data_IF_763685413036
#
_entry.id   IF_763685413036
#
_cell.length_a   1.000
_cell.length_b   1.000
_cell.length_c   1.000
_cell.angle_alpha   90.00
_cell.angle_beta   90.00
_cell.angle_gamma   90.00
#
_symmetry.space_group_name_H-M   'P 1'
#
loop_
_entity.id
_entity.type
_entity.pdbx_description
1 polymer ?
#
# COMPACT_ATOMS: atom_id res chain seq x y z
N UNK A 1 -55.05 -37.34 -7.34
CA UNK A 1 -55.40 -35.83 -6.71
C UNK A 1 -54.20 -35.14 -5.79
N UNK A 2 -53.67 -34.17 -6.68
CA UNK A 2 -52.76 -33.29 -5.76
C UNK A 2 -53.76 -32.71 -4.85
N UNK A 3 -53.15 -32.33 -3.42
CA UNK A 3 -53.44 -31.32 -2.31
C UNK A 3 -52.74 -30.27 -2.44
N UNK A 4 -52.97 -29.37 -2.86
CA UNK A 4 -52.92 -27.99 -3.11
C UNK A 4 -52.73 -27.44 -1.21
N UNK A 5 -52.10 -27.60 -0.56
CA UNK A 5 -51.65 -26.91 0.45
C UNK A 5 -52.17 -25.20 0.36
N UNK A 6 -52.89 -24.41 0.60
CA UNK A 6 -53.09 -23.81 0.66
C UNK A 6 -52.64 -22.61 2.18
N UNK A 7 -51.38 -21.69 2.09
CA UNK A 7 -50.35 -21.22 3.16
C UNK A 7 -51.81 -20.34 3.29
N UNK A 8 -51.62 -20.31 4.85
CA UNK A 8 -52.57 -20.16 6.08
C UNK A 8 -52.27 -18.12 6.19
N UNK A 9 -53.02 -17.42 5.81
CA UNK A 9 -52.59 -15.82 5.99
C UNK A 9 -51.56 -15.68 7.11
N UNK A 10 -51.51 -16.20 7.69
CA UNK A 10 -50.42 -15.61 9.00
C UNK A 10 -48.78 -16.39 8.54
N UNK A 11 -49.04 -17.34 8.14
CA UNK A 11 -47.66 -17.81 6.99
C UNK A 11 -47.31 -17.04 5.81
N UNK A 12 -48.37 -16.90 5.02
CA UNK A 12 -47.70 -15.52 4.08
C UNK A 12 -47.43 -14.05 4.87
N UNK A 13 -47.84 -13.86 5.72
CA UNK A 13 -47.10 -12.61 6.57
C UNK A 13 -46.11 -12.72 7.07
N UNK A 14 -45.34 -14.13 7.73
CA UNK A 14 -44.22 -14.24 8.36
C UNK A 14 -43.55 -14.38 7.05
N UNK A 15 -43.62 -15.27 6.30
CA UNK A 15 -42.74 -15.29 4.93
C UNK A 15 -42.06 -14.07 4.03
N UNK A 16 -43.55 -13.09 4.28
CA UNK A 16 -43.39 -11.96 3.64
C UNK A 16 -42.30 -10.98 4.86
N UNK A 17 -42.32 -10.88 5.54
CA UNK A 17 -41.67 -10.31 7.34
C UNK A 17 -40.30 -10.45 7.00
N UNK A 18 -39.48 -11.91 6.90
CA UNK A 18 -38.72 -12.82 6.95
C UNK A 18 -38.15 -12.86 5.35
N UNK A 19 -39.10 -12.80 4.75
CA UNK A 19 -38.15 -11.94 2.79
C UNK A 19 -37.72 -10.46 3.28
N UNK A 20 -38.52 -9.49 3.57
CA UNK A 20 -38.58 -8.51 3.69
C UNK A 20 -37.01 -8.19 4.88
N UNK A 21 -37.26 -8.58 5.83
CA UNK A 21 -36.12 -8.43 6.81
C UNK A 21 -34.59 -8.58 6.23
N UNK A 22 -34.88 -10.17 5.57
CA UNK A 22 -33.17 -10.94 4.79
C UNK A 22 -32.97 -9.63 3.58
N UNK A 23 -34.31 -9.44 2.78
CA UNK A 23 -33.65 -8.32 1.74
C UNK A 23 -33.50 -6.98 2.45
N UNK A 24 -33.69 -6.75 2.98
CA UNK A 24 -33.40 -5.16 4.03
C UNK A 24 -32.07 -4.74 4.23
N UNK A 25 -31.18 -6.52 5.00
CA UNK A 25 -29.92 -6.99 5.58
C UNK A 25 -29.09 -6.90 4.50
N UNK A 26 -29.48 -7.57 3.39
CA UNK A 26 -28.57 -7.81 2.29
C UNK A 26 -28.61 -6.25 1.40
N UNK A 27 -29.19 -5.45 1.10
CA UNK A 27 -29.32 -4.57 0.79
C UNK A 27 -28.54 -3.38 2.10
N UNK A 28 -28.00 -3.33 3.06
CA UNK A 28 -27.45 -2.98 4.24
C UNK A 28 -25.85 -3.43 3.92
N UNK A 29 -25.50 -4.31 3.28
CA UNK A 29 -24.21 -4.45 2.77
C UNK A 29 -24.22 -3.78 1.43
N UNK A 30 -24.58 -2.18 2.31
CA UNK A 30 -24.36 -1.56 1.56
C UNK A 30 -22.78 -1.02 1.10
N UNK A 31 -22.36 -0.09 -0.08
CA UNK A 31 -21.09 0.25 -0.58
C UNK A 31 -20.18 0.20 0.67
N UNK A 32 -20.46 0.37 1.66
CA UNK A 32 -19.25 0.57 3.09
C UNK A 32 -19.34 -0.63 3.24
N UNK A 33 -19.78 -1.84 3.52
CA UNK A 33 -19.95 -2.98 3.90
C UNK A 33 -18.79 -3.70 3.15
N UNK A 34 -18.97 -3.52 1.63
CA UNK A 34 -17.93 -3.88 0.59
C UNK A 34 -16.78 -3.02 0.68
N UNK A 35 -16.72 -1.86 0.89
CA UNK A 35 -15.14 -1.12 0.88
C UNK A 35 -14.54 -1.59 2.38
N UNK A 36 -15.13 -1.81 3.84
CA UNK A 36 -14.56 -3.31 4.83
C UNK A 36 -13.88 -3.70 4.28
N UNK A 37 -14.74 -5.09 3.44
CA UNK A 37 -14.42 -5.99 3.28
C UNK A 37 -13.38 -5.90 2.08
N UNK A 38 -13.05 -5.24 1.53
CA UNK A 38 -11.74 -4.39 0.54
C UNK A 38 -10.54 -4.13 1.29
N UNK A 39 -10.33 -3.41 2.74
CA UNK A 39 -9.15 -3.08 3.62
C UNK A 39 -8.95 -4.44 4.67
N UNK A 40 -10.05 -5.03 5.13
CA UNK A 40 -9.60 -6.49 5.39
C UNK A 40 -8.63 -7.47 4.43
N UNK A 41 -9.26 -7.28 3.45
CA UNK A 41 -8.37 -7.96 2.29
C UNK A 41 -6.91 -7.69 2.04
N UNK A 42 -6.69 -5.91 2.01
CA UNK A 42 -5.90 -5.65 2.32
C UNK A 42 -4.94 -5.84 2.98
N UNK A 43 -5.16 -5.56 4.33
CA UNK A 43 -4.70 -5.76 5.57
C UNK A 43 -3.95 -7.58 5.30
N UNK A 44 -4.80 -8.15 4.79
CA UNK A 44 -4.46 -10.05 4.60
C UNK A 44 -3.66 -10.05 3.93
N UNK A 45 -3.50 -9.36 2.96
CA UNK A 45 -2.07 -9.16 1.89
C UNK A 45 -1.16 -8.85 2.48
N UNK A 46 -0.94 -7.44 2.83
CA UNK A 46 -0.01 -7.15 3.75
C UNK A 46 0.30 -8.13 4.80
N UNK A 47 -0.30 -8.71 5.61
CA UNK A 47 0.43 -9.62 6.65
C UNK A 47 0.91 -10.72 6.26
N UNK A 48 0.38 -11.61 4.86
CA UNK A 48 1.24 -12.89 3.44
C UNK A 48 2.46 -11.80 3.53
N UNK A 49 2.60 -10.64 2.88
CA UNK A 49 3.65 -9.65 2.60
C UNK A 49 4.97 -9.76 3.83
N UNK A 50 4.59 -9.60 4.77
CA UNK A 50 5.10 -9.50 6.32
C UNK A 50 5.93 -10.86 6.33
N UNK A 51 4.90 -12.06 6.27
CA UNK A 51 5.69 -13.62 6.48
C UNK A 51 6.66 -13.32 5.31
N UNK A 52 6.56 -13.41 4.07
CA UNK A 52 7.54 -13.48 3.13
C UNK A 52 9.12 -12.38 2.97
N UNK A 53 8.58 -11.62 3.71
CA UNK A 53 9.77 -10.60 4.09
C UNK A 53 10.54 -11.01 5.01
N UNK A 54 9.97 -11.90 6.21
CA UNK A 54 10.55 -12.42 7.36
C UNK A 54 10.85 -13.89 6.87
N UNK A 55 10.37 -14.43 5.87
CA UNK A 55 11.07 -15.78 5.37
C UNK A 55 13.00 -15.15 4.63
N UNK A 56 12.37 -14.51 3.77
CA UNK A 56 13.58 -13.88 3.04
C UNK A 56 14.63 -13.06 3.89
N UNK A 57 14.54 -12.30 4.84
CA UNK A 57 15.28 -12.03 5.42
C UNK A 57 16.68 -13.25 6.78
N UNK A 58 15.36 -14.50 7.45
CA UNK A 58 15.97 -15.64 7.36
C UNK A 58 17.02 -16.10 6.91
N UNK A 59 16.64 -16.50 5.53
CA UNK A 59 17.53 -16.89 4.36
C UNK A 59 18.53 -16.35 4.20
N UNK A 60 18.65 -14.96 4.24
CA UNK A 60 19.56 -13.99 3.73
C UNK A 60 20.34 -13.22 5.12
N UNK A 61 20.24 -14.30 6.35
CA UNK A 61 21.68 -13.66 7.51
C UNK A 61 20.90 -12.39 7.90
N UNK A 62 19.63 -12.44 7.87
CA UNK A 62 18.77 -10.74 8.86
C UNK A 62 19.26 -10.22 7.72
N UNK A 63 19.12 -10.01 6.20
CA UNK A 63 19.16 -8.56 5.34
C UNK A 63 18.26 -9.26 4.64
N UNK A 64 18.04 -7.63 3.75
CA UNK A 64 17.43 -7.16 2.67
C UNK A 64 17.57 -7.74 1.70
N UNK A 65 17.27 -7.34 0.42
CA UNK A 65 17.41 -7.30 -0.65
C UNK A 65 18.66 -5.81 -1.06
N UNK A 66 19.26 -6.15 -1.98
CA UNK A 66 20.19 -5.07 -2.38
C UNK A 66 19.49 -3.74 -3.51
N UNK A 67 18.40 -4.24 -3.65
CA UNK A 67 17.19 -3.12 -4.45
C UNK A 67 17.79 -2.73 -5.66
N UNK A 68 17.50 -1.24 -5.95
CA UNK A 68 17.89 -1.28 -7.41
C UNK A 68 19.44 -0.59 -7.68
N UNK A 69 20.57 -1.25 -6.47
CA UNK A 69 22.05 -0.69 -7.23
C UNK A 69 22.48 -1.99 -7.52
N UNK A 70 22.00 -3.21 -7.96
CA UNK A 70 22.68 -4.65 -7.63
C UNK A 70 22.56 -4.63 -8.83
N UNK A 71 23.18 -4.81 -10.35
CA UNK A 71 22.79 -5.46 -11.54
C UNK A 71 23.29 -6.59 -11.33
N UNK A 72 22.40 -8.51 -11.73
CA UNK A 72 21.45 -7.66 -12.47
C UNK A 72 19.94 -6.94 -11.78
N UNK A 73 18.76 -6.62 -12.20
CA UNK A 73 17.89 -5.88 -11.28
C UNK A 73 16.81 -7.25 -10.89
N UNK A 74 17.36 -8.27 -11.10
CA UNK A 74 17.30 -9.20 -9.93
C UNK A 74 16.69 -8.96 -8.80
N UNK A 75 17.26 -7.85 -8.03
CA UNK A 75 17.53 -7.97 -6.49
C UNK A 75 16.09 -6.42 -6.11
N UNK A 76 15.45 -6.26 -6.56
CA UNK A 76 14.74 -5.45 -6.82
C UNK A 76 13.49 -6.37 -6.04
N UNK A 77 12.41 -6.00 -4.77
CA UNK A 77 11.62 -6.89 -3.92
C UNK A 77 10.22 -8.07 -4.63
N UNK A 78 10.40 -7.42 -5.97
CA UNK A 78 9.41 -8.40 -7.00
C UNK A 78 10.29 -8.88 -7.17
N UNK A 79 11.18 -9.01 -7.38
CA UNK A 79 12.25 -10.40 -8.20
C UNK A 79 12.36 -11.01 -6.91
N UNK A 80 13.02 -10.68 -5.87
CA UNK A 80 13.74 -11.38 -4.55
C UNK A 80 13.01 -11.98 -3.72
N UNK A 81 11.34 -11.39 -4.09
CA UNK A 81 10.48 -12.36 -3.40
C UNK A 81 9.55 -13.30 -4.11
N UNK A 82 10.08 -13.37 -5.38
CA UNK A 82 9.48 -13.40 -6.68
C UNK A 82 8.83 -15.85 -6.01
N UNK A 83 10.09 -16.47 -5.35
CA UNK A 83 9.74 -17.37 -4.99
C UNK A 83 9.13 -17.86 -3.95
N UNK A 84 8.97 -17.16 -2.81
CA UNK A 84 7.95 -17.13 -2.03
C UNK A 84 6.40 -16.58 -1.87
N UNK A 85 6.57 -15.26 -2.91
CA UNK A 85 4.88 -15.57 -3.10
C UNK A 85 4.63 -16.14 -4.54
N UNK A 86 5.24 -17.29 -4.68
CA UNK A 86 4.94 -18.04 -6.21
C UNK A 86 4.34 -17.02 -7.45
N UNK A 87 5.19 -16.04 -7.18
CA UNK A 87 4.63 -14.82 -8.80
C UNK A 87 2.88 -14.80 -9.33
N UNK A 88 2.06 -15.09 -7.62
CA UNK A 88 0.58 -15.05 -7.50
C UNK A 88 0.28 -13.19 -7.77
N UNK A 89 0.14 -12.80 -8.98
CA UNK A 89 -0.81 -11.10 -8.51
C UNK A 89 -1.86 -11.10 -7.67
N UNK A 90 -2.40 -11.99 -7.37
CA UNK A 90 -3.50 -11.55 -6.38
C UNK A 90 -3.11 -10.91 -5.07
N UNK A 91 -1.87 -11.25 -4.66
CA UNK A 91 -1.75 -10.34 -3.51
C UNK A 91 -0.66 -9.48 -3.67
N UNK A 92 -0.60 -8.79 -4.86
CA UNK A 92 0.56 -7.77 -5.56
C UNK A 92 -0.27 -6.70 -5.61
N UNK A 93 -1.79 -6.57 -5.74
CA UNK A 93 -2.94 -5.46 -5.40
C UNK A 93 -3.04 -5.45 -4.44
N UNK A 94 -3.55 -4.15 -3.64
CA UNK A 94 -5.10 -4.15 -3.28
C UNK A 94 -6.27 -3.85 -3.82
N UNK A 95 -7.64 -4.57 -2.86
CA UNK A 95 -8.45 -4.84 -3.43
C UNK A 95 -9.48 -3.33 -4.47
N UNK A 96 -8.89 -2.38 -3.81
CA UNK A 96 -9.20 -1.18 -4.13
C UNK A 96 -8.60 -0.89 -5.34
N UNK A 97 -7.66 -1.05 -6.07
CA UNK A 97 -6.49 -0.76 -6.54
C UNK A 97 -5.70 -1.70 -7.74
N UNK A 98 -6.37 -2.54 -8.57
CA UNK A 98 -6.10 -3.94 -9.49
C UNK A 98 -6.48 -3.59 -11.06
N UNK A 99 -6.52 -2.54 -11.29
CA UNK A 99 -6.19 -2.28 -12.66
C UNK A 99 -5.42 -1.43 -12.98
N UNK A 100 -4.39 -1.59 -13.98
CA UNK A 100 -3.24 -0.64 -13.94
C UNK A 100 -3.68 0.15 -14.97
N UNK A 101 -3.46 1.24 -15.18
CA UNK A 101 -3.66 2.68 -15.91
C UNK A 101 -3.22 1.98 -17.56
N UNK A 102 -4.22 2.51 -18.72
CA UNK A 102 -4.22 2.07 -20.18
C UNK A 102 -4.15 3.07 -20.83
N UNK A 103 -3.17 3.78 -21.40
CA UNK A 103 -3.26 4.98 -22.09
C UNK A 103 -4.28 4.76 -23.34
N UNK A 104 -4.69 5.76 -24.05
CA UNK A 104 -5.59 5.84 -24.96
C UNK A 104 -5.33 5.22 -26.73
N UNK A 105 -4.20 4.67 -26.21
CA UNK A 105 -3.42 3.67 -27.27
C UNK A 105 -3.86 2.13 -26.79
N UNK A 106 -3.95 1.84 -26.01
CA UNK A 106 -4.28 0.68 -25.09
C UNK A 106 -2.92 -0.11 -24.55
N UNK A 107 -1.85 1.29 -24.48
CA UNK A 107 -0.61 0.77 -23.77
C UNK A 107 -0.79 0.56 -22.24
N UNK A 108 -0.07 0.00 -21.62
CA UNK A 108 -0.17 -0.50 -19.94
C UNK A 108 1.02 0.83 -20.00
N UNK A 109 1.09 1.83 -19.15
CA UNK A 109 1.82 2.32 -18.40
C UNK A 109 2.58 2.15 -17.39
N UNK A 110 3.78 2.14 -17.14
CA UNK A 110 4.93 1.90 -16.23
C UNK A 110 4.97 3.14 -15.15
N UNK A 111 4.15 4.49 -15.04
CA UNK A 111 4.27 4.84 -14.08
C UNK A 111 5.30 6.33 -14.18
N UNK A 112 6.04 6.34 -15.36
CA UNK A 112 6.80 7.66 -15.12
C UNK A 112 6.09 8.41 -16.25
N UNK A 113 5.24 9.62 -16.11
CA UNK A 113 4.44 10.84 -16.98
C UNK A 113 3.41 10.10 -16.94
N UNK A 114 3.04 9.42 -16.29
CA UNK A 114 1.45 9.20 -16.40
C UNK A 114 0.57 9.46 -14.97
N UNK A 115 -0.44 10.20 -15.31
CA UNK A 115 -1.42 9.97 -13.70
C UNK A 115 -2.29 8.81 -13.38
N UNK A 116 -1.34 8.11 -12.53
CA UNK A 116 -2.21 6.77 -11.80
C UNK A 116 -2.74 7.08 -10.88
N UNK A 117 -4.33 6.91 -10.92
CA UNK A 117 -5.17 7.39 -10.30
C UNK A 117 -5.28 6.99 -8.80
N UNK A 118 -5.84 6.92 -7.51
CA UNK A 118 -6.05 6.54 -6.60
C UNK A 118 -6.26 4.64 -6.61
N UNK A 119 -7.18 4.52 -7.26
CA UNK A 119 -7.81 3.49 -7.30
C UNK A 119 -6.71 2.66 -8.68
N UNK A 120 -5.91 3.12 -8.85
CA UNK A 120 -5.00 2.37 -9.78
C UNK A 120 -4.32 1.39 -9.65
N UNK A 121 -3.71 0.36 -10.20
CA UNK A 121 -2.29 -0.03 -9.98
C UNK A 121 -0.96 0.39 -10.59
N UNK A 122 0.02 0.14 -10.57
CA UNK A 122 1.12 0.40 -11.24
C UNK A 122 1.53 -0.51 -12.28
N UNK A 123 1.29 -0.17 -13.28
CA UNK A 123 1.53 -0.90 -14.86
C UNK A 123 2.51 -2.00 -14.78
N UNK A 124 2.08 -2.95 -15.60
CA UNK A 124 3.19 -4.25 -15.87
C UNK A 124 4.71 -3.61 -16.09
N UNK A 125 5.45 -4.22 -15.01
CA UNK A 125 6.88 -4.02 -15.92
C UNK A 125 6.84 -5.70 -15.95
N UNK A 126 7.76 -5.70 -17.24
CA UNK A 126 8.91 -7.01 -17.56
C UNK A 126 9.88 -6.59 -17.57
N UNK A 127 10.38 -7.82 -16.88
CA UNK A 127 11.74 -7.82 -16.59
C UNK A 127 12.38 -9.26 -17.63
N UNK A 128 13.83 -9.20 -18.55
CA UNK A 128 14.17 -10.79 -18.72
C UNK A 128 13.75 -11.79 -17.91
N UNK A 129 14.31 -11.98 -16.68
CA UNK A 129 14.07 -12.83 -15.66
C UNK A 129 12.71 -12.83 -15.18
N UNK A 130 11.69 -12.60 -15.40
CA UNK A 130 10.59 -12.36 -14.66
C UNK A 130 9.90 -13.21 -15.64
N UNK A 131 8.92 -14.14 -14.92
CA UNK A 131 7.73 -15.13 -16.14
C UNK A 131 7.13 -14.69 -16.67
N UNK A 132 6.55 -13.26 -16.32
CA UNK A 132 5.52 -12.60 -16.51
C UNK A 132 5.79 -11.25 -16.64
N UNK A 133 4.47 -10.50 -16.97
CA UNK A 133 4.71 -8.85 -16.84
C UNK A 133 3.68 -8.68 -15.13
N UNK A 134 4.34 -8.38 -14.43
CA UNK A 134 4.01 -8.04 -13.21
C UNK A 134 2.90 -6.13 -13.05
N UNK A 135 2.11 -6.54 -12.07
CA UNK A 135 1.83 -5.15 -11.64
C UNK A 135 1.13 -5.26 -9.81
N UNK A 136 0.45 -4.09 -9.48
CA UNK A 136 0.59 -3.96 -8.31
C UNK A 136 0.03 -2.75 -7.58
N UNK A 137 -0.43 -2.46 -6.56
CA UNK A 137 -0.69 -1.82 -5.80
C UNK A 137 0.02 -1.30 -4.79
N UNK A 138 0.93 -1.92 -4.28
CA UNK A 138 2.10 -1.87 -3.24
C UNK A 138 3.17 -1.65 -3.03
N UNK A 139 4.02 -0.63 -2.36
CA UNK A 139 5.49 -0.38 -2.57
C UNK A 139 6.25 -0.35 -1.36
N UNK A 140 7.49 -1.28 -1.53
CA UNK A 140 8.14 -1.13 -0.78
C UNK A 140 8.58 0.34 -0.12
N UNK A 141 8.81 0.73 1.21
CA UNK A 141 9.34 1.81 1.82
C UNK A 141 11.21 1.67 1.07
N UNK A 142 11.76 2.33 0.54
CA UNK A 142 13.24 2.36 -0.33
C UNK A 142 14.15 1.82 0.57
N UNK A 143 13.86 2.37 1.58
CA UNK A 143 15.06 2.85 2.99
C UNK A 143 15.26 1.47 3.34
N UNK A 144 14.79 0.37 2.64
CA UNK A 144 14.04 -0.71 3.83
C UNK A 144 14.85 -1.76 3.00
N UNK A 145 16.35 -1.71 1.87
CA UNK A 145 17.12 -2.19 1.34
C UNK A 145 18.48 -2.90 2.13
N UNK A 146 18.95 -3.59 1.50
CA UNK A 146 20.34 -3.71 1.70
C UNK A 146 21.46 -3.29 0.81
N UNK A 147 21.71 -2.33 -0.05
CA UNK A 147 22.48 -1.68 -1.18
C UNK A 147 23.75 -2.30 -0.54
N UNK A 148 24.82 -2.47 -1.44
CA UNK A 148 26.22 -2.95 -1.65
C UNK A 148 26.62 -1.76 -1.61
N UNK A 149 27.75 -1.18 -0.77
CA UNK A 149 28.81 -0.38 -0.41
C UNK A 149 29.17 0.00 -1.43
N UNK A 150 28.98 1.61 -1.48
CA UNK A 150 29.57 2.41 -3.17
C UNK A 150 28.83 2.30 -4.27
N UNK A 151 27.61 1.69 -3.80
CA UNK A 151 26.43 1.39 -4.87
C UNK A 151 24.97 1.77 -4.45
N UNK A 152 24.98 2.74 -3.68
CA UNK A 152 23.97 2.88 -2.70
C UNK A 152 22.84 3.78 -3.83
N UNK A 153 21.48 3.58 -4.35
CA UNK A 153 20.87 3.93 -4.82
C UNK A 153 19.86 5.48 -4.28
N UNK A 154 19.57 6.14 -4.49
CA UNK A 154 18.95 7.85 -4.87
C UNK A 154 20.06 8.67 -3.72
N UNK A 155 20.82 8.72 -4.56
CA UNK A 155 22.02 9.94 -5.11
C UNK A 155 21.30 11.11 -4.51
N UNK A 156 21.16 11.89 -4.04
CA UNK A 156 20.71 13.40 -3.76
C UNK A 156 19.14 13.26 -2.67
N UNK A 157 18.90 12.34 -2.47
CA UNK A 157 17.88 11.93 -1.07
C UNK A 157 18.34 11.59 0.01
N UNK A 158 19.12 10.81 -0.32
CA UNK A 158 19.86 10.40 1.21
C UNK A 158 21.22 9.74 0.99
N UNK A 159 21.93 9.51 2.18
CA UNK A 159 23.32 8.58 2.03
C UNK A 159 23.04 7.02 2.78
N UNK A 160 24.14 6.45 2.39
CA UNK A 160 24.63 5.11 2.93
C UNK A 160 23.89 4.44 4.36
N UNK A 161 23.79 5.58 5.18
CA UNK A 161 23.31 5.86 6.71
C UNK A 161 21.75 5.82 7.09
N UNK A 162 20.99 6.02 5.63
CA UNK A 162 19.96 5.94 5.62
C UNK A 162 18.87 4.61 5.92
N UNK A 163 19.27 3.49 4.98
CA UNK A 163 19.47 2.19 5.14
C UNK A 163 18.80 1.62 6.12
N UNK A 164 17.52 1.07 6.26
CA UNK A 164 17.59 0.14 7.43
C UNK A 164 18.23 -1.52 7.15
N UNK A 165 18.55 -1.80 5.78
CA UNK A 165 19.43 -2.90 6.32
C UNK A 165 19.08 -4.19 6.42
N UNK A 166 17.86 -4.60 7.04
CA UNK A 166 16.83 -5.65 7.97
C UNK A 166 16.08 -5.15 8.93
N UNK A 167 15.51 -6.33 9.27
CA UNK A 167 14.09 -6.33 10.16
C UNK A 167 14.51 -5.88 11.92
N UNK A 168 16.01 -6.76 12.15
CA UNK A 168 16.77 -6.51 13.85
C UNK A 168 16.84 -5.11 13.89
N UNK A 169 15.97 -4.10 14.22
CA UNK A 169 16.16 -2.73 14.61
C UNK A 169 15.56 -2.50 15.67
N UNK A 170 15.84 -1.61 16.62
CA UNK A 170 15.17 -0.71 18.19
C UNK A 170 14.26 -0.05 17.42
N UNK A 171 13.06 0.14 17.91
CA UNK A 171 11.62 0.48 16.65
C UNK A 171 10.88 0.30 15.61
N UNK A 172 11.34 -1.07 16.01
CA UNK A 172 10.64 -1.26 14.22
C UNK A 172 9.26 -1.49 13.96
N UNK A 173 8.40 -1.25 15.09
CA UNK A 173 6.66 -0.95 14.77
C UNK A 173 6.71 0.14 14.07
N UNK A 174 7.50 1.49 14.65
CA UNK A 174 7.17 2.57 13.71
C UNK A 174 7.87 2.97 12.02
N UNK A 175 8.76 1.42 11.76
CA UNK A 175 9.32 1.67 10.41
C UNK A 175 8.10 0.95 9.12
N UNK A 176 7.50 1.76 8.56
CA UNK A 176 6.91 1.12 7.56
C UNK A 176 8.03 0.91 6.34
N UNK A 177 7.57 -0.49 6.14
CA UNK A 177 8.24 -1.80 5.22
C UNK A 177 7.79 -1.73 4.19
N UNK A 178 6.26 -1.85 4.02
CA UNK A 178 5.75 -2.19 2.33
C UNK A 178 4.20 -1.69 3.20
N UNK A 179 3.50 -0.77 2.02
CA UNK A 179 2.25 -0.39 2.03
C UNK A 179 1.92 -0.22 0.63
N UNK A 180 0.69 0.71 0.76
CA UNK A 180 -0.13 0.95 -0.31
C UNK A 180 0.38 1.92 -1.47
N UNK A 181 0.62 1.94 -2.77
CA UNK A 181 1.81 2.86 -3.05
C UNK A 181 0.91 3.05 -4.49
N UNK A 182 1.53 3.93 -5.20
CA UNK A 182 1.22 4.08 -6.39
C UNK A 182 1.90 3.83 -7.50
N UNK A 183 3.28 3.10 -7.18
CA UNK A 183 4.68 2.97 -7.21
C UNK A 183 4.97 1.36 -6.73
N UNK A 184 6.29 0.64 -7.00
CA UNK A 184 6.46 -0.32 -6.32
C UNK A 184 7.68 0.05 -5.53
N UNK A 185 8.02 1.30 -5.21
CA UNK A 185 9.01 1.38 -4.18
C UNK A 185 9.00 3.20 -4.12
N UNK A 186 9.38 3.88 -3.01
CA UNK A 186 10.09 5.16 -3.27
C UNK A 186 10.63 5.62 -1.73
N UNK A 187 11.02 6.36 -1.77
CA UNK A 187 11.97 7.06 -0.75
C UNK A 187 11.45 8.61 0.18
N UNK A 188 10.39 8.44 0.93
CA UNK A 188 10.13 9.66 1.42
C UNK A 188 11.02 10.28 2.68
N UNK A 189 10.79 11.78 2.52
CA UNK A 189 11.47 12.48 3.24
C UNK A 189 10.74 13.63 4.17
N UNK A 190 10.52 13.42 5.31
CA UNK A 190 10.36 14.40 6.37
C UNK A 190 9.80 15.74 5.73
N UNK A 191 10.53 16.34 5.06
CA UNK A 191 9.87 17.38 3.97
C UNK A 191 9.36 17.26 2.24
N UNK A 192 8.71 16.32 2.30
CA UNK A 192 8.06 15.84 1.19
C UNK A 192 6.50 16.58 1.66
N UNK A 193 6.02 17.37 0.77
CA UNK A 193 5.05 18.11 0.76
C UNK A 193 3.73 17.32 0.38
N UNK A 194 2.88 17.49 0.94
CA UNK A 194 1.47 16.91 0.95
C UNK A 194 1.05 16.60 -0.49
N UNK A 195 0.69 15.76 -1.30
CA UNK A 195 0.08 15.58 -2.38
C UNK A 195 -1.47 16.88 -2.59
N UNK A 196 -1.46 17.51 -3.66
CA UNK A 196 -2.83 18.45 -4.19
C UNK A 196 -3.72 17.98 -4.20
N UNK A 197 -3.69 17.04 -4.72
CA UNK A 197 -5.24 16.27 -4.80
C UNK A 197 -4.46 14.39 -4.75
N UNK A 198 -5.66 13.80 -3.84
CA UNK A 198 -5.29 11.98 -3.92
C UNK A 198 -4.72 11.13 -4.98
N UNK A 199 -3.94 10.90 -4.94
CA UNK A 199 -3.43 10.30 -6.57
C UNK A 199 -2.85 10.86 -7.31
N UNK A 200 -2.37 12.15 -6.79
CA UNK A 200 -1.72 13.21 -7.59
C UNK A 200 -0.40 12.29 -8.12
N UNK A 201 0.18 12.70 -9.20
CA UNK A 201 1.23 11.93 -9.72
C UNK A 201 2.27 12.37 -8.89
N UNK A 202 3.31 11.29 -8.95
CA UNK A 202 4.60 11.57 -7.97
C UNK A 202 5.22 11.94 -8.83
N UNK A 203 6.14 12.81 -8.43
CA UNK A 203 7.48 13.45 -9.21
C UNK A 203 8.75 12.88 -8.11
N UNK A 204 10.07 12.71 -8.58
CA UNK A 204 11.43 12.47 -8.00
C UNK A 204 11.60 12.98 -6.69
N UNK A 205 11.23 14.73 -6.54
CA UNK A 205 11.75 15.72 -6.17
C UNK A 205 10.50 14.89 -4.33
N UNK A 206 9.15 14.74 -4.53
CA UNK A 206 8.61 14.29 -3.41
C UNK A 206 7.73 13.32 -3.65
N UNK A 207 8.56 12.59 -2.74
CA UNK A 207 8.21 10.76 -2.73
C UNK A 207 7.23 10.57 -1.87
N UNK A 208 6.41 11.00 -0.80
CA UNK A 208 5.60 11.02 -0.05
C UNK A 208 4.61 10.55 -0.36
N UNK A 209 3.56 11.59 -1.86
CA UNK A 209 2.26 11.39 -2.43
C UNK A 209 2.30 9.93 -2.81
N UNK A 210 3.53 9.18 -3.16
CA UNK A 210 3.00 7.64 -3.52
C UNK A 210 2.51 7.08 -2.60
N UNK A 211 2.52 6.87 -1.92
CA UNK A 211 1.85 6.59 -0.39
C UNK A 211 0.38 6.94 0.16
N UNK A 212 0.67 8.13 0.02
CA UNK A 212 -0.41 9.03 0.42
C UNK A 212 -1.60 9.30 -0.16
N UNK A 213 -2.11 7.97 -0.20
CA UNK A 213 -3.66 7.59 -0.88
C UNK A 213 -5.00 7.30 -0.18
N UNK A 214 -5.95 7.86 -0.45
CA UNK A 214 -6.85 7.86 -0.07
C UNK A 214 -7.74 6.23 -0.74
N UNK A 215 -6.78 5.12 -0.34
CA UNK A 215 -7.82 3.92 -0.80
C UNK A 215 -8.83 3.59 0.26
N UNK A 216 -8.51 4.04 1.54
CA UNK A 216 -9.61 3.69 2.90
C UNK A 216 -9.77 4.34 3.83
N UNK A 217 -10.78 5.71 2.78
CA UNK A 217 -11.03 6.44 4.01
C UNK A 217 -10.11 7.21 4.92
N UNK A 218 -9.32 7.58 4.29
CA UNK A 218 -8.38 8.71 5.27
C UNK A 218 -7.24 7.50 5.72
N UNK A 219 -6.90 6.29 5.01
CA UNK A 219 -5.92 5.56 5.68
C UNK A 219 -5.55 4.84 4.78
N UNK A 220 -4.14 4.40 5.00
CA UNK A 220 -3.93 3.44 4.01
C UNK A 220 -3.38 1.61 4.84
N UNK A 221 -3.56 1.09 4.38
CA UNK A 221 -2.88 -0.23 5.02
C UNK A 221 -1.39 -0.35 4.94
N UNK A 222 -0.54 -0.64 6.39
CA UNK A 222 1.14 -0.70 6.16
C UNK A 222 1.63 -1.57 6.90
N UNK A 223 2.66 -2.47 6.25
CA UNK A 223 3.27 -3.61 6.75
C UNK A 223 4.69 -2.80 7.73
N UNK A 224 4.73 -2.98 8.50
CA UNK A 224 5.66 -2.58 9.70
C UNK A 224 6.65 -3.49 9.57
N UNK A 225 7.99 -2.92 9.79
CA UNK A 225 9.51 -3.91 9.85
C UNK A 225 9.51 -4.39 10.94
N UNK A 226 8.73 -4.71 12.31
CA UNK A 226 8.51 -5.51 12.48
C UNK A 226 7.36 -6.66 12.23
N UNK A 227 7.44 -6.62 11.00
CA UNK A 227 6.17 -7.28 10.20
C UNK A 227 5.03 -7.54 11.11
N UNK A 228 4.38 -6.34 11.92
CA UNK A 228 2.94 -5.95 12.08
C UNK A 228 2.34 -5.36 11.34
N UNK A 229 0.89 -5.34 11.14
CA UNK A 229 0.30 -4.94 9.91
C UNK A 229 -1.10 -4.17 10.88
N UNK A 230 -0.67 -2.52 10.12
CA UNK A 230 -2.01 -1.92 10.61
C UNK A 230 -2.52 -0.76 9.91
N UNK A 231 -3.21 0.06 9.92
CA UNK A 231 -3.84 0.96 9.78
C UNK A 231 -3.12 2.05 9.99
N UNK A 232 -2.67 2.89 8.73
CA UNK A 232 -2.22 4.27 9.07
C UNK A 232 -2.92 5.23 8.43
N UNK A 233 -3.44 6.51 9.31
CA UNK A 233 -3.56 7.78 8.69
C UNK A 233 -3.10 8.14 7.96
N UNK A 234 -3.33 8.97 6.63
CA UNK A 234 -2.38 9.76 5.92
C UNK A 234 -1.85 10.65 6.09
N UNK A 235 -2.22 11.75 7.12
CA UNK A 235 -1.53 12.39 7.93
C UNK A 235 -0.33 12.03 9.18
N UNK A 236 -0.49 10.71 9.40
CA UNK A 236 0.16 9.94 10.39
C UNK A 236 1.32 9.35 9.63
N UNK A 237 1.54 9.60 7.96
CA UNK A 237 2.65 9.02 7.05
C UNK A 237 3.95 9.69 7.72
N UNK A 238 3.82 11.03 7.99
CA UNK A 238 4.89 12.06 8.20
C UNK A 238 5.76 11.92 9.86
N UNK A 239 4.87 11.05 10.75
CA UNK A 239 5.05 10.88 12.09
C UNK A 239 5.84 9.35 11.86
N UNK A 240 5.94 8.75 11.42
CA UNK A 240 6.59 7.62 10.96
C UNK A 240 8.02 7.47 10.08
N UNK A 241 9.32 6.67 11.12
CA UNK A 241 10.29 6.76 10.88
C UNK A 241 10.67 6.23 9.18
N UNK A 242 10.72 6.73 8.62
CA UNK A 242 10.86 6.10 6.72
C UNK A 242 12.19 5.52 7.15
N UNK A 243 13.68 6.51 7.76
CA UNK A 243 15.09 6.22 7.32
C UNK A 243 15.30 6.47 8.64
N UNK A 244 16.62 5.61 8.94
CA UNK A 244 17.39 6.13 9.77
C UNK A 244 17.51 7.40 10.55
N UNK A 245 17.97 8.52 10.05
CA UNK A 245 18.22 9.69 10.30
C UNK A 245 16.36 10.76 9.79
N UNK A 246 15.35 10.04 9.96
CA UNK A 246 13.88 10.33 9.44
C UNK A 246 13.74 11.42 10.70
N UNK A 247 13.17 12.59 10.82
CA UNK A 247 12.63 13.36 11.47
C UNK A 247 11.16 13.16 11.63
N UNK A 248 10.80 11.98 12.68
CA UNK A 248 9.48 12.12 13.01
C UNK A 248 8.40 13.56 13.67
N UNK A 249 9.17 14.85 13.91
CA UNK A 249 8.63 15.66 14.20
C UNK A 249 8.98 17.01 12.96
N UNK A 250 8.56 16.39 11.77
CA UNK A 250 9.38 17.08 10.85
C UNK A 250 7.78 18.12 10.08
N UNK A 251 8.25 18.82 9.52
CA UNK A 251 7.31 19.95 9.07
C UNK A 251 5.76 19.68 8.92
N UNK A 252 5.71 18.69 8.79
CA UNK A 252 3.86 17.96 8.24
C UNK A 252 3.84 17.42 9.25
N UNK A 253 3.73 17.19 10.59
CA UNK A 253 3.58 16.88 11.64
C UNK A 253 3.21 18.28 12.75
N UNK A 254 2.45 17.96 14.00
CA UNK A 254 1.96 18.93 15.04
C UNK A 254 2.80 18.88 16.08
N UNK A 255 3.79 18.33 16.35
CA UNK A 255 5.41 18.53 16.59
C UNK A 255 5.75 19.77 16.15
N UNK A 256 5.86 19.37 14.40
CA UNK A 256 6.85 20.80 13.49
C UNK A 256 6.11 21.81 13.29
N UNK A 257 4.81 21.90 14.09
CA UNK A 257 4.46 23.42 13.93
C UNK A 257 3.02 23.04 12.33
N UNK A 258 2.85 22.25 12.12
CA UNK A 258 1.84 22.64 11.09
C UNK A 258 0.31 22.61 11.76
N UNK A 259 -0.57 23.34 10.65
CA UNK A 259 -1.84 23.89 11.22
C UNK A 259 -2.33 23.29 10.41
N UNK A 260 -3.75 23.15 10.66
CA UNK A 260 -4.79 22.30 10.05
C UNK A 260 -5.12 22.71 8.24
N UNK A 261 -4.97 24.30 8.37
CA UNK A 261 -5.25 24.88 7.13
C UNK A 261 -4.20 24.62 6.18
N UNK A 262 -2.66 24.37 6.58
CA UNK A 262 -1.66 24.02 6.16
C UNK A 262 -1.78 22.88 5.29
N UNK A 263 -2.84 21.99 5.65
CA UNK A 263 -3.04 20.65 4.49
C UNK A 263 -4.12 21.15 3.37
N UNK A 264 -3.90 20.38 2.16
CA UNK A 264 -4.81 20.27 1.17
C UNK A 264 -6.11 20.04 1.54
N UNK A 265 -7.05 20.66 0.77
CA UNK A 265 -8.44 20.81 0.83
C UNK A 265 -9.02 19.56 1.63
N UNK A 266 -8.39 18.65 0.28
CA UNK A 266 -8.79 16.78 0.67
C UNK A 266 -8.37 16.35 1.61
N UNK A 267 -7.61 16.98 2.32
CA UNK A 267 -6.93 16.11 3.53
C UNK A 267 -7.33 17.16 4.90
N UNK A 268 -8.08 18.09 4.84
CA UNK A 268 -8.34 18.87 6.20
C UNK A 268 -9.15 18.27 7.06
N UNK A 269 -9.72 17.42 6.38
CA UNK A 269 -11.12 17.40 7.45
C UNK A 269 -10.46 15.75 8.23
N UNK A 270 -9.28 15.01 7.78
CA UNK A 270 -8.12 13.78 8.76
C UNK A 270 -7.63 14.35 9.96
N UNK A 271 -7.65 13.38 10.39
CA UNK A 271 -7.03 13.41 11.82
C UNK A 271 -5.80 14.05 11.71
N UNK A 272 -5.02 14.74 12.55
CA UNK A 272 -3.60 15.56 12.35
C UNK A 272 -2.38 14.68 13.59
N UNK A 273 -1.56 14.71 13.42
CA UNK A 273 -0.87 13.85 14.22
C UNK A 273 0.29 14.41 14.66
#
# INVERSE_FOLDING_TARGET
>A
MKNKTKLAKREIIVVLFVTSFLLLNIGAIGKGGRNRAKEMVCLSNLRQWGMMFDMYAKDHNGRFMHGFSAFPRANRWISALGDYYKWDDKITCCPTATKPFVDEFGNISVGEGTEIGVFMAWGYLLQAHWPRPMKGSYGINGWCIDPQQGHEPYSGRGGPDYFWRGPSVSGAENVPLFLEAQRYNGVPLCTDTPPVYSGEQWINEVQMGQYCLNRHNGAAGCLFLDFSVRKVGLKELWTLKWHRNYQTRGPWTIAGGVHPNDWPEWMKNFKDY
#
